data_IF_470277404603
#
_entry.id   IF_470277404603
#
_cell.length_a   1.000
_cell.length_b   1.000
_cell.length_c   1.000
_cell.angle_alpha   90.00
_cell.angle_beta   90.00
_cell.angle_gamma   90.00
#
_symmetry.space_group_name_H-M   'P 1'
#
loop_
_entity.id
_entity.type
_entity.pdbx_description
1 polymer ?
#
# COMPACT_ATOMS: atom_id res chain seq x y z
N UNK A 1 -4.94 -18.56 -1.07
CA UNK A 1 -4.44 -17.25 -1.70
C UNK A 1 -3.84 -16.27 -0.52
N UNK A 2 -2.73 -15.77 -0.61
CA UNK A 2 -2.51 -14.57 0.44
C UNK A 2 -1.68 -13.55 -0.55
N UNK A 3 -2.37 -12.20 -0.37
CA UNK A 3 -2.61 -11.04 -0.49
C UNK A 3 -1.27 -10.43 -0.60
N UNK A 4 -0.56 -10.84 0.90
CA UNK A 4 0.71 -10.32 0.96
C UNK A 4 1.81 -10.57 -0.11
N UNK A 5 1.52 -11.96 -0.67
CA UNK A 5 2.49 -12.05 -1.61
C UNK A 5 1.89 -12.51 -3.46
N UNK A 6 0.51 -11.56 -3.59
CA UNK A 6 0.43 -11.67 -4.49
C UNK A 6 1.04 -10.49 -5.98
N UNK A 7 2.12 -9.41 -4.67
CA UNK A 7 2.85 -8.74 -5.73
C UNK A 7 4.19 -9.72 -6.08
N UNK A 8 4.17 -11.02 -5.74
CA UNK A 8 4.94 -11.73 -6.75
C UNK A 8 4.75 -11.98 -8.12
N UNK A 9 3.17 -12.51 -8.16
CA UNK A 9 2.55 -12.82 -9.47
C UNK A 9 2.81 -11.65 -10.18
N UNK A 10 2.36 -10.26 -9.57
CA UNK A 10 2.80 -8.92 -10.75
C UNK A 10 4.37 -8.98 -10.86
N UNK A 11 5.02 -9.12 -10.10
CA UNK A 11 6.42 -9.05 -10.90
C UNK A 11 6.79 -9.99 -11.78
N UNK A 12 6.27 -11.66 -11.74
CA UNK A 12 6.29 -12.56 -12.65
C UNK A 12 6.10 -11.55 -13.96
N UNK A 13 4.67 -11.47 -13.69
CA UNK A 13 3.85 -10.61 -14.82
C UNK A 13 5.24 -9.66 -15.68
N UNK A 14 5.74 -8.78 -14.48
CA UNK A 14 6.13 -7.46 -15.42
C UNK A 14 7.70 -7.96 -15.86
N UNK A 15 8.44 -9.11 -15.26
CA UNK A 15 9.75 -9.57 -15.67
C UNK A 15 9.73 -10.20 -16.51
N UNK A 16 8.59 -11.29 -17.05
CA UNK A 16 8.71 -12.17 -17.92
C UNK A 16 9.59 -13.15 -17.65
N UNK A 17 10.29 -13.15 -16.79
CA UNK A 17 11.10 -14.47 -15.99
C UNK A 17 10.96 -14.20 -14.21
N UNK A 18 10.89 -15.71 -14.20
CA UNK A 18 10.97 -16.32 -12.70
C UNK A 18 12.37 -16.07 -12.10
N UNK A 19 13.43 -15.93 -12.55
CA UNK A 19 14.64 -15.54 -11.73
C UNK A 19 14.84 -14.39 -11.46
N UNK A 20 14.78 -13.47 -12.80
CA UNK A 20 14.28 -11.69 -12.28
C UNK A 20 13.43 -11.71 -11.38
N UNK A 21 12.45 -11.86 -11.42
CA UNK A 21 11.24 -11.65 -10.98
C UNK A 21 11.39 -11.90 -9.54
N UNK A 22 12.13 -12.93 -8.78
CA UNK A 22 12.57 -13.55 -8.14
C UNK A 22 13.57 -12.87 -6.97
N UNK A 23 14.59 -12.36 -7.85
CA UNK A 23 15.55 -11.05 -7.31
C UNK A 23 14.92 -9.85 -7.20
N UNK A 24 13.77 -9.36 -7.57
CA UNK A 24 13.39 -8.57 -7.53
C UNK A 24 12.68 -8.11 -6.28
N UNK A 25 12.43 -9.22 -5.96
CA UNK A 25 11.49 -9.49 -4.84
C UNK A 25 12.29 -10.11 -3.72
N UNK A 26 13.41 -9.99 -3.52
CA UNK A 26 14.67 -10.68 -2.73
C UNK A 26 14.50 -11.88 -2.26
N UNK A 27 13.72 -13.45 -2.92
CA UNK A 27 13.69 -14.48 -2.66
C UNK A 27 14.46 -14.96 -3.92
N UNK A 28 14.30 -16.31 -3.61
CA UNK A 28 14.67 -17.37 -4.41
C UNK A 28 13.70 -17.81 -5.81
N UNK A 29 14.77 -18.34 -6.79
CA UNK A 29 13.70 -18.88 -8.23
C UNK A 29 12.77 -19.69 -7.95
N UNK A 30 13.45 -20.67 -7.02
CA UNK A 30 12.53 -21.74 -6.56
C UNK A 30 11.11 -21.21 -5.49
N UNK A 31 11.53 -20.36 -5.02
CA UNK A 31 10.38 -19.90 -3.86
C UNK A 31 9.18 -19.57 -5.18
N UNK A 32 9.65 -18.45 -5.90
CA UNK A 32 8.94 -17.65 -6.71
C UNK A 32 8.16 -18.80 -7.73
N UNK A 33 8.41 -19.98 -7.89
CA UNK A 33 8.45 -20.76 -8.47
C UNK A 33 7.22 -21.53 -8.28
N UNK A 34 7.01 -21.81 -7.00
CA UNK A 34 6.73 -22.57 -6.05
C UNK A 34 4.92 -21.56 -5.40
N UNK A 35 5.49 -20.47 -5.46
CA UNK A 35 4.27 -20.06 -4.93
C UNK A 35 3.35 -19.91 -6.43
N UNK A 36 4.05 -19.43 -7.54
CA UNK A 36 3.06 -19.13 -9.10
C UNK A 36 2.65 -20.49 -9.01
N UNK A 37 2.79 -21.85 -9.01
CA UNK A 37 2.24 -23.09 -8.75
C UNK A 37 1.51 -23.85 -7.71
N UNK A 38 1.12 -23.10 -6.84
CA UNK A 38 0.18 -23.12 -5.91
C UNK A 38 -1.18 -22.22 -6.03
N UNK A 39 -0.76 -20.99 -6.36
CA UNK A 39 -1.96 -19.99 -7.06
C UNK A 39 -2.35 -20.53 -8.21
N UNK A 40 -1.49 -21.17 -9.25
CA UNK A 40 -2.75 -21.76 -10.33
C UNK A 40 -3.36 -23.26 -9.89
N UNK A 41 -2.63 -23.74 -8.84
CA UNK A 41 -3.31 -24.94 -8.32
C UNK A 41 -4.72 -24.44 -7.41
N UNK A 42 -4.95 -23.21 -6.72
CA UNK A 42 -5.53 -22.93 -5.97
C UNK A 42 -6.89 -22.33 -7.05
N UNK A 43 -6.71 -22.09 -8.11
CA UNK A 43 -7.18 -21.46 -9.23
C UNK A 43 -7.52 -22.10 -10.33
N UNK A 44 -7.38 -23.78 -10.25
CA UNK A 44 -7.47 -24.90 -10.78
C UNK A 44 -7.18 -24.13 -12.43
N UNK A 45 -6.26 -23.33 -12.77
CA UNK A 45 -5.98 -23.02 -14.16
C UNK A 45 -4.35 -22.26 -14.30
N UNK A 46 -3.62 -23.02 -15.35
CA UNK A 46 -2.73 -21.95 -15.84
C UNK A 46 -2.80 -20.53 -15.83
N UNK A 47 -1.82 -19.80 -15.12
CA UNK A 47 -1.62 -18.27 -15.12
C UNK A 47 -0.72 -17.95 -16.42
N UNK A 48 0.64 -18.63 -16.67
CA UNK A 48 1.26 -18.89 -17.33
C UNK A 48 1.89 -20.00 -18.15
N UNK A 49 2.46 -19.33 -19.87
CA UNK A 49 3.22 -20.28 -20.66
C UNK A 49 4.64 -19.94 -20.38
N UNK A 50 5.16 -21.17 -20.67
CA UNK A 50 6.41 -21.04 -20.22
C UNK A 50 7.45 -21.91 -21.28
N UNK A 51 7.73 -20.74 -22.25
CA UNK A 51 8.57 -21.26 -23.32
C UNK A 51 9.70 -20.46 -23.43
N UNK A 52 11.01 -20.99 -23.65
CA UNK A 52 11.95 -21.14 -23.99
C UNK A 52 12.69 -19.91 -23.29
N UNK A 53 12.64 -20.15 -22.18
CA UNK A 53 13.07 -19.30 -20.64
C UNK A 53 12.11 -17.79 -20.75
N UNK A 54 11.13 -17.63 -21.63
CA UNK A 54 9.86 -16.54 -21.35
C UNK A 54 8.46 -17.28 -21.06
N UNK A 55 8.08 -16.09 -19.78
CA UNK A 55 6.94 -16.06 -19.45
C UNK A 55 5.91 -15.01 -19.95
N UNK A 56 4.78 -15.63 -20.21
CA UNK A 56 3.53 -15.08 -21.24
C UNK A 56 2.33 -15.57 -20.07
N UNK A 57 1.63 -14.87 -20.67
CA UNK A 57 0.57 -14.73 -19.86
C UNK A 57 -0.92 -15.65 -20.71
N UNK A 58 -1.68 -17.03 -20.03
CA UNK A 58 -2.46 -17.50 -20.64
C UNK A 58 -3.99 -16.48 -20.67
N UNK A 59 -5.00 -16.73 -21.21
CA UNK A 59 -5.71 -15.74 -21.67
C UNK A 59 -6.46 -15.62 -19.91
N UNK A 60 -6.28 -17.16 -19.26
CA UNK A 60 -6.89 -16.83 -17.64
C UNK A 60 -5.77 -15.76 -17.27
N UNK A 61 -4.61 -15.90 -17.65
CA UNK A 61 -3.14 -15.16 -16.90
C UNK A 61 -3.79 -13.54 -16.49
N UNK A 62 -3.93 -13.34 -17.87
CA UNK A 62 -4.55 -11.40 -18.56
C UNK A 62 -5.61 -11.19 -17.67
N UNK A 63 -6.70 -12.08 -17.61
CA UNK A 63 -8.01 -12.02 -16.42
C UNK A 63 -7.71 -11.52 -15.09
N UNK A 64 -7.45 -12.97 -14.90
CA UNK A 64 -6.47 -12.61 -13.32
C UNK A 64 -6.08 -11.28 -13.10
N UNK A 65 -4.93 -11.23 -14.05
CA UNK A 65 -4.14 -9.49 -13.79
C UNK A 65 -4.78 -8.70 -13.69
N UNK A 66 -5.30 -8.88 -15.01
CA UNK A 66 -6.65 -7.46 -15.04
C UNK A 66 -7.13 -7.04 -13.53
N UNK A 67 -7.87 -7.89 -13.40
CA UNK A 67 -8.87 -8.15 -12.25
C UNK A 67 -8.04 -7.72 -11.03
N UNK A 68 -7.09 -8.34 -10.64
CA UNK A 68 -6.08 -8.09 -9.31
C UNK A 68 -5.50 -6.83 -9.49
N UNK A 69 -5.34 -6.35 -10.40
CA UNK A 69 -4.96 -4.50 -10.11
C UNK A 69 -5.89 -3.96 -9.65
N UNK A 70 -6.74 -4.20 -9.79
CA UNK A 70 -7.86 -3.11 -9.38
C UNK A 70 -8.25 -3.38 -7.67
N UNK A 71 -8.65 -4.60 -7.40
CA UNK A 71 -8.35 -5.66 -6.51
C UNK A 71 -7.84 -5.20 -5.32
N UNK A 72 -5.82 -5.43 -5.63
CA UNK A 72 -5.12 -5.07 -5.16
C UNK A 72 -4.87 -3.57 -4.64
N UNK A 73 -5.56 -2.63 -5.77
CA UNK A 73 -4.83 -1.33 -5.55
C UNK A 73 -6.34 -0.99 -4.61
N UNK A 74 -6.84 -0.96 -4.75
CA UNK A 74 -8.56 -0.67 -3.67
C UNK A 74 -7.70 -1.28 -2.50
N UNK A 75 -7.07 -2.77 -2.09
CA UNK A 75 -7.42 -3.20 -1.02
C UNK A 75 -5.91 -2.22 -0.08
N UNK A 76 -4.71 -1.68 -1.09
CA UNK A 76 -3.47 -0.88 -0.32
C UNK A 76 -4.22 0.51 -0.38
N UNK A 77 -5.25 0.80 -0.82
CA UNK A 77 -6.23 2.36 -0.78
C UNK A 77 -6.74 1.94 0.91
N UNK A 78 -7.55 0.76 0.85
CA UNK A 78 -8.09 0.46 2.25
C UNK A 78 -7.05 0.34 3.06
N UNK A 79 -5.93 -0.10 3.51
CA UNK A 79 -4.83 0.12 4.19
C UNK A 79 -4.28 1.23 4.54
N UNK A 80 -3.73 1.91 3.49
CA UNK A 80 -3.68 3.53 3.64
C UNK A 80 -4.71 4.18 4.32
N UNK A 81 -5.68 4.56 4.33
CA UNK A 81 -6.95 5.37 4.57
C UNK A 81 -6.87 4.61 6.01
N UNK A 82 -6.67 3.19 6.32
CA UNK A 82 -6.76 2.94 7.78
C UNK A 82 -6.05 3.43 8.63
N UNK A 83 -4.51 3.96 8.09
CA UNK A 83 -2.93 4.25 8.25
C UNK A 83 -3.42 6.03 9.03
N UNK A 84 -4.14 5.90 7.90
CA UNK A 84 -3.86 8.28 8.07
C UNK A 84 -5.38 8.19 8.85
N UNK A 85 -6.52 7.55 9.47
CA UNK A 85 -6.80 7.75 10.92
C UNK A 85 -6.71 8.05 11.38
N UNK A 86 -5.58 7.97 12.24
CA UNK A 86 -5.05 8.59 13.24
C UNK A 86 -3.79 9.57 13.56
N UNK A 87 -3.97 9.98 12.45
CA UNK A 87 -2.63 11.35 11.91
C UNK A 87 -3.76 12.45 11.79
N UNK A 88 -3.46 13.22 12.53
CA UNK A 88 -3.93 14.63 12.71
C UNK A 88 -2.70 15.55 11.75
N UNK A 89 -3.46 16.70 11.12
CA UNK A 89 -2.10 17.50 10.19
C UNK A 89 -2.99 19.11 10.31
N UNK A 90 -1.53 19.55 11.45
CA UNK A 90 -1.85 20.98 11.36
C UNK A 90 -1.43 21.72 11.15
N UNK A 91 -1.32 22.38 10.21
CA UNK A 91 -0.68 23.65 9.58
C UNK A 91 -0.92 25.06 10.52
N UNK A 92 0.13 25.34 10.71
CA UNK A 92 0.68 26.78 11.88
C UNK A 92 1.24 27.61 11.13
N UNK A 93 0.20 28.68 11.11
CA UNK A 93 0.71 29.86 10.42
C UNK A 93 1.75 30.98 10.90
N UNK A 94 2.17 30.30 12.14
CA UNK A 94 3.30 31.32 12.86
C UNK A 94 3.82 30.17 14.06
N UNK A 95 5.20 30.70 14.34
CA UNK A 95 5.81 29.82 15.61
C UNK A 95 5.47 30.01 17.07
N UNK A 96 4.79 31.20 17.45
CA UNK A 96 4.63 31.05 18.70
C UNK A 96 3.89 30.14 19.48
N UNK A 97 4.77 30.35 20.81
CA UNK A 97 5.00 29.46 21.52
C UNK A 97 3.91 28.97 22.66
N UNK A 98 3.01 29.84 22.19
CA UNK A 98 1.45 29.61 22.79
C UNK A 98 0.69 27.94 22.19
N UNK A 99 0.75 28.08 20.75
CA UNK A 99 0.29 27.28 20.26
C UNK A 99 0.91 25.39 20.12
N UNK A 100 2.44 25.38 20.75
CA UNK A 100 2.65 24.58 21.29
C UNK A 100 1.52 23.70 22.92
N UNK A 101 2.11 25.08 23.14
CA UNK A 101 1.25 24.32 24.54
C UNK A 101 -0.26 23.48 24.80
N UNK A 102 -0.72 24.14 23.48
CA UNK A 102 -2.41 23.94 23.08
C UNK A 102 -1.89 22.50 22.44
N UNK A 103 -0.77 22.25 21.61
CA UNK A 103 -1.18 20.75 20.93
C UNK A 103 -0.02 19.86 21.93
N UNK A 104 1.22 20.02 23.04
CA UNK A 104 1.17 19.25 23.75
C UNK A 104 0.12 18.51 24.85
N UNK A 105 -0.64 19.69 25.17
CA UNK A 105 -1.86 19.85 26.24
C UNK A 105 -3.18 18.85 25.15
N UNK A 106 -3.32 18.61 24.33
CA UNK A 106 -3.66 17.89 23.19
C UNK A 106 -3.15 16.80 23.03
N UNK A 107 -1.95 16.52 22.56
CA UNK A 107 -1.11 15.48 22.50
C UNK A 107 -1.66 14.27 23.76
N UNK A 108 -1.24 15.07 25.34
CA UNK A 108 -1.32 14.29 26.37
C UNK A 108 -2.72 13.47 26.33
N UNK A 109 -3.87 14.69 26.11
CA UNK A 109 -5.76 13.79 25.93
C UNK A 109 -5.70 13.26 25.14
N UNK A 110 -5.53 12.72 23.86
CA UNK A 110 -5.59 11.83 22.76
C UNK A 110 -3.86 11.16 22.37
N UNK A 111 -3.53 10.37 23.36
CA UNK A 111 -1.87 9.56 23.62
C UNK A 111 -2.28 8.54 21.87
N UNK A 112 -3.24 8.14 21.57
CA UNK A 112 -3.51 7.41 20.45
C UNK A 112 -3.23 8.25 19.16
N UNK A 113 -3.32 9.62 19.15
CA UNK A 113 -3.37 10.56 17.64
C UNK A 113 -2.11 10.49 17.28
N UNK A 114 -1.28 10.38 15.99
CA UNK A 114 -0.31 10.96 15.57
C UNK A 114 -0.79 11.98 14.96
N UNK A 115 -0.01 13.12 15.79
CA UNK A 115 -0.01 15.09 14.96
C UNK A 115 1.25 15.00 13.77
N UNK A 116 1.07 15.89 13.64
CA UNK A 116 2.02 16.12 12.33
C UNK A 116 1.61 17.56 12.27
N UNK A 117 3.07 18.64 12.34
CA UNK A 117 2.59 19.59 11.57
C UNK A 117 3.62 20.15 10.35
N UNK A 118 2.81 21.55 9.82
CA UNK A 118 3.57 22.14 8.71
C UNK A 118 3.68 23.50 9.17
N UNK A 119 4.79 24.49 8.55
CA UNK A 119 4.57 25.80 8.48
C UNK A 119 4.20 26.47 7.37
N UNK A 120 3.34 26.91 7.13
CA UNK A 120 2.36 27.74 6.45
C UNK A 120 3.11 29.26 6.35
N UNK A 121 4.07 29.74 5.22
CA UNK A 121 3.58 30.74 4.66
C UNK A 121 2.99 31.79 4.45
N UNK A 122 3.12 33.26 4.85
CA UNK A 122 1.85 34.16 4.40
C UNK A 122 1.04 34.43 3.24
N UNK A 123 1.91 33.86 2.11
CA UNK A 123 1.22 33.89 0.60
C UNK A 123 0.24 31.92 0.38
N UNK A 124 0.86 31.24 1.38
CA UNK A 124 0.02 29.67 1.47
C UNK A 124 -1.05 29.88 2.28
N UNK A 125 -1.70 30.85 2.16
CA UNK A 125 -3.48 30.43 2.62
C UNK A 125 -4.44 29.58 1.72
N UNK A 126 -3.64 28.34 1.85
CA UNK A 126 -4.22 27.12 1.82
C UNK A 126 -5.49 26.47 3.16
N UNK A 127 -6.29 25.97 2.47
CA UNK A 127 -7.38 25.72 3.39
C UNK A 127 -6.81 24.89 4.22
N UNK A 128 -6.64 25.10 5.99
CA UNK A 128 -6.19 24.08 6.89
C UNK A 128 -7.94 22.87 6.54
N UNK A 129 -7.21 22.11 6.02
CA UNK A 129 -8.03 20.62 5.83
C UNK A 129 -7.65 19.88 7.80
N UNK A 130 -8.51 20.07 8.19
CA UNK A 130 -8.34 18.87 9.97
C UNK A 130 -9.48 17.60 9.22
N UNK A 131 -8.15 16.89 9.12
CA UNK A 131 -8.84 15.47 8.86
C UNK A 131 -8.96 15.04 10.71
N UNK A 132 -10.36 15.32 10.96
CA UNK A 132 -10.63 14.72 12.10
C UNK A 132 -11.14 13.29 12.18
N UNK A 133 -10.54 12.15 12.05
CA UNK A 133 -11.31 10.82 12.12
C UNK A 133 -11.43 10.65 13.79
N UNK A 134 -13.23 10.63 13.86
CA UNK A 134 -13.86 10.86 14.62
C UNK A 134 -14.35 8.71 15.20
N UNK A 135 -13.59 7.84 14.63
CA UNK A 135 -14.01 6.74 14.64
C UNK A 135 -13.03 6.15 15.75
N UNK A 136 -12.85 7.19 16.68
CA UNK A 136 -12.38 6.61 17.93
C UNK A 136 -13.35 6.46 19.44
N UNK A 137 -14.66 6.59 19.10
CA UNK A 137 -15.68 6.28 20.23
C UNK A 137 -16.64 5.17 20.10
N UNK A 138 -15.85 4.12 20.56
CA UNK A 138 -16.37 3.00 20.77
C UNK A 138 -15.51 2.61 22.05
#
# INVERSE_FOLDING_TARGET
MDLNKIHYFFKAVEYKNFTQAANACHIGQTTMSKYIAVLEQELQTQLFIREHRTLTLTKQGKQFYEGMKNIYASYQTLCQNIQQTNTLHIGMKTTDFTDFEILESFEKKYPHLSISYSYLEENELMELSVERNLHDHI
#
